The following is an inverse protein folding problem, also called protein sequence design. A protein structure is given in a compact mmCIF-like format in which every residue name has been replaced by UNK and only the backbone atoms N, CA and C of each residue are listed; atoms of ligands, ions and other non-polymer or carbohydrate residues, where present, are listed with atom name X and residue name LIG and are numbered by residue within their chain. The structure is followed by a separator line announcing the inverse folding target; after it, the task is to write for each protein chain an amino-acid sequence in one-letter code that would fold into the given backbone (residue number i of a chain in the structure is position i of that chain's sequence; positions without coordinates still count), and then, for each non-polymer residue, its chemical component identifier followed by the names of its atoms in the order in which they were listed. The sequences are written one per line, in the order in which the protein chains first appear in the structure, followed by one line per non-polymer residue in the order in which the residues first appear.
data_IF_748896450740
#
_entry.id   IF_748896450740
#
_cell.length_a   1.000
_cell.length_b   1.000
_cell.length_c   1.000
_cell.angle_alpha   90.00
_cell.angle_beta   90.00
_cell.angle_gamma   90.00
#
_symmetry.space_group_name_H-M   'P 1'
#
loop_
_entity.id
_entity.type
_entity.pdbx_description
1 polymer ?
#
# COMPACT_ATOMS: atom_id res chain seq x y z
N UNK A 1 -10.28 23.36 13.53
CA UNK A 1 -10.67 22.22 13.30
C UNK A 1 -9.32 22.17 11.89
N UNK A 2 -8.66 21.80 11.95
CA UNK A 2 -7.31 22.05 10.92
C UNK A 2 -6.76 20.91 10.64
N UNK A 3 -7.29 19.28 10.74
CA UNK A 3 -6.53 17.97 10.76
C UNK A 3 -6.74 17.43 9.09
N UNK A 4 -7.49 18.23 8.85
CA UNK A 4 -7.69 18.17 6.96
C UNK A 4 -6.29 18.44 6.08
N UNK A 5 -6.11 20.14 6.49
CA UNK A 5 -4.86 20.37 6.24
C UNK A 5 -3.41 20.14 6.64
N UNK A 6 -3.18 19.40 7.54
CA UNK A 6 -2.19 18.91 7.73
C UNK A 6 -1.49 17.23 7.30
N UNK A 7 -2.77 16.73 6.82
CA UNK A 7 -2.26 15.60 6.30
C UNK A 7 -1.81 15.29 4.77
N UNK A 8 -0.39 14.93 4.73
CA UNK A 8 -0.18 14.75 3.38
C UNK A 8 0.33 15.59 2.48
N UNK A 9 0.77 17.16 3.24
CA UNK A 9 0.55 18.29 2.41
C UNK A 9 2.36 18.55 1.76
N UNK A 10 3.20 17.66 2.45
CA UNK A 10 4.44 17.02 1.90
C UNK A 10 4.62 16.38 0.81
N UNK A 11 3.58 15.51 1.13
CA UNK A 11 3.80 14.33 0.14
C UNK A 11 2.80 13.07 0.65
N UNK A 12 1.99 12.53 -0.48
CA UNK A 12 1.37 11.22 0.17
C UNK A 12 1.75 10.23 -0.54
N UNK A 13 2.59 8.89 0.54
CA UNK A 13 2.81 7.47 -0.13
C UNK A 13 1.32 6.49 -0.31
N UNK A 14 1.14 6.30 -1.32
CA UNK A 14 0.63 4.93 -1.11
C UNK A 14 0.97 3.49 -1.25
N UNK A 15 0.75 2.97 -0.19
CA UNK A 15 0.92 1.62 -0.10
C UNK A 15 -0.14 0.24 -0.56
N UNK A 16 0.67 -0.92 -1.15
CA UNK A 16 -0.01 -1.66 -1.52
C UNK A 16 0.02 -3.15 -0.66
N UNK A 17 -0.17 -3.33 0.12
CA UNK A 17 -0.44 -4.66 0.65
C UNK A 17 -0.92 -6.15 0.24
N UNK A 18 -0.40 -6.92 0.49
CA UNK A 18 -0.96 -8.20 -0.26
C UNK A 18 -2.30 -8.76 0.80
N UNK A 19 -2.10 -8.66 2.30
CA UNK A 19 -2.67 -9.12 3.15
C UNK A 19 -3.93 -8.50 3.42
N UNK A 20 -5.14 -8.98 3.83
CA UNK A 20 -6.33 -8.11 4.16
C UNK A 20 -6.02 -7.18 5.34
N UNK A 21 -5.56 -8.01 6.33
CA UNK A 21 -5.22 -6.78 7.46
C UNK A 21 -3.91 -6.57 7.73
N UNK A 22 -4.12 -5.24 8.17
CA UNK A 22 -3.08 -4.74 8.41
C UNK A 22 -2.99 -3.94 9.88
N UNK A 23 -1.84 -4.52 11.16
CA UNK A 23 -1.70 -4.17 12.10
C UNK A 23 -0.86 -3.31 12.54
N UNK A 24 0.53 -3.03 12.44
CA UNK A 24 0.87 -1.84 13.32
C UNK A 24 2.07 -1.04 12.41
N UNK A 25 1.97 -1.27 11.11
CA UNK A 25 2.73 -0.75 9.75
C UNK A 25 2.65 0.76 9.71
N UNK A 26 1.08 0.98 9.79
CA UNK A 26 0.63 2.33 9.68
C UNK A 26 1.61 3.50 10.66
N UNK A 27 1.12 2.38 11.95
CA UNK A 27 1.47 3.26 13.22
C UNK A 27 3.53 3.45 13.47
N UNK A 28 3.96 2.75 12.88
CA UNK A 28 5.11 2.36 12.89
C UNK A 28 5.99 3.68 12.04
N UNK A 29 5.01 3.42 10.08
CA UNK A 29 5.10 4.27 9.62
C UNK A 29 5.41 6.01 10.45
N UNK A 30 4.71 5.98 10.90
CA UNK A 30 4.06 7.68 11.68
C UNK A 30 5.35 7.61 12.66
N UNK A 31 6.04 7.12 13.30
CA UNK A 31 7.06 7.12 14.23
C UNK A 31 8.45 7.56 13.66
N UNK A 32 8.31 7.54 12.35
CA UNK A 32 9.62 7.75 11.80
C UNK A 32 9.18 8.68 10.32
N UNK A 33 8.39 8.75 10.12
CA UNK A 33 7.68 9.70 8.79
C UNK A 33 8.13 11.12 9.05
N UNK A 34 8.53 12.47 8.64
CA UNK A 34 8.72 13.74 8.68
C UNK A 34 7.26 14.40 8.74
N UNK A 35 7.33 15.78 9.11
CA UNK A 35 5.94 15.99 9.39
C UNK A 35 5.72 16.48 7.98
N UNK A 36 4.04 16.24 8.02
CA UNK A 36 3.51 16.41 6.39
C UNK A 36 3.30 15.01 5.04
N UNK A 37 3.87 14.43 5.93
CA UNK A 37 3.93 12.99 5.00
C UNK A 37 2.95 12.24 5.34
N UNK A 38 1.96 12.01 4.22
CA UNK A 38 0.85 11.21 4.52
C UNK A 38 1.18 9.51 4.12
N UNK A 39 0.37 8.67 4.54
CA UNK A 39 0.28 7.32 4.32
C UNK A 39 -1.17 7.04 3.93
N UNK A 40 -1.39 6.70 2.70
CA UNK A 40 -2.41 5.99 1.91
C UNK A 40 -2.78 4.20 1.55
N UNK A 41 -3.17 3.64 2.45
CA UNK A 41 -2.81 2.13 2.51
C UNK A 41 -4.41 1.89 1.58
N UNK A 42 -3.70 0.29 0.84
CA UNK A 42 -5.25 -0.36 0.00
C UNK A 42 -4.46 -1.56 0.15
N UNK A 43 -5.21 -2.63 0.29
CA UNK A 43 -5.16 -4.31 0.40
C UNK A 43 -5.55 -5.01 -1.31
N UNK A 44 -4.55 -6.14 -1.39
CA UNK A 44 -5.27 -7.03 -2.32
C UNK A 44 -6.15 -7.80 -1.92
N UNK A 45 -6.25 -8.59 -0.68
CA UNK A 45 -6.81 -9.05 0.11
C UNK A 45 -6.66 -10.54 -0.23
N UNK A 46 -5.59 -10.68 -0.03
CA UNK A 46 -4.83 -12.39 -0.18
C UNK A 46 -5.27 -13.22 0.78
N UNK A 47 -5.74 -13.96 1.16
CA UNK A 47 -6.42 -14.75 1.86
C UNK A 47 -5.15 -15.47 2.82
N UNK A 48 -4.29 -16.24 1.47
CA UNK A 48 -3.26 -17.19 1.62
C UNK A 48 -2.11 -17.07 1.34
N UNK A 49 -1.02 -18.08 1.57
CA UNK A 49 0.11 -18.23 0.63
C UNK A 49 0.67 -18.86 -0.77
N UNK A 50 -0.66 -19.38 -1.16
CA UNK A 50 -1.33 -20.25 -2.48
C UNK A 50 -0.77 -19.56 -3.49
N UNK A 51 -0.34 -20.01 -4.55
CA UNK A 51 -0.35 -19.50 -5.91
C UNK A 51 -1.44 -19.34 -6.43
N UNK A 52 -2.61 -19.79 -6.70
CA UNK A 52 -3.75 -19.50 -7.05
C UNK A 52 -4.11 -18.26 -6.25
N UNK A 53 -4.20 -17.60 -4.94
CA UNK A 53 -4.47 -16.55 -4.58
C UNK A 53 -3.18 -15.67 -4.90
N UNK A 54 -2.47 -15.83 -4.63
CA UNK A 54 -1.38 -14.62 -5.16
C UNK A 54 -1.75 -14.49 -6.72
N UNK A 55 -2.10 -15.02 -7.92
CA UNK A 55 -2.19 -14.70 -8.77
C UNK A 55 -3.67 -13.77 -8.94
N UNK A 56 -4.73 -14.58 -8.49
CA UNK A 56 -5.91 -13.40 -7.81
C UNK A 56 -5.48 -11.90 -7.62
N UNK A 57 -4.86 -12.04 -6.27
CA UNK A 57 -4.05 -10.62 -5.63
C UNK A 57 -3.27 -9.56 -6.88
N UNK A 58 -2.61 -10.70 -7.47
CA UNK A 58 -1.67 -10.10 -9.40
C UNK A 58 -2.62 -9.48 -10.04
N UNK A 59 -3.87 -9.80 -10.28
CA UNK A 59 -4.74 -9.31 -10.63
C UNK A 59 -5.46 -8.88 -10.56
N UNK A 60 -5.32 -7.65 -9.17
CA UNK A 60 -6.49 -6.90 -8.31
C UNK A 60 -5.04 -5.38 -8.35
N UNK A 61 -3.86 -5.71 -8.60
CA UNK A 61 -2.86 -4.97 -8.62
C UNK A 61 -2.78 -3.38 -9.16
N UNK A 62 -3.64 -3.40 -10.80
CA UNK A 62 -3.34 -2.76 -11.09
C UNK A 62 -4.76 -1.67 -10.97
N UNK A 63 -5.73 -2.25 -10.23
CA UNK A 63 -6.83 -1.60 -9.57
C UNK A 63 -6.38 -0.93 -8.29
N UNK A 64 -5.64 -1.31 -7.61
CA UNK A 64 -5.36 -0.89 -6.27
C UNK A 64 -4.37 0.42 -6.26
N UNK A 65 -3.52 0.16 -7.74
CA UNK A 65 -2.55 1.43 -8.45
C UNK A 65 -4.17 2.84 -8.28
N UNK A 66 -5.07 2.47 -9.44
CA UNK A 66 -5.55 3.26 -9.66
C UNK A 66 -6.32 3.95 -8.74
N UNK A 67 -6.83 3.26 -7.88
CA UNK A 67 -7.43 3.80 -6.51
C UNK A 67 -6.12 4.61 -5.50
N UNK A 68 -5.41 4.46 -5.09
CA UNK A 68 -4.42 5.27 -4.57
C UNK A 68 -4.10 6.68 -5.56
N UNK A 69 -3.99 6.44 -6.72
CA UNK A 69 -3.88 7.11 -7.64
C UNK A 69 -5.09 8.13 -7.82
N UNK A 70 -6.20 7.93 -7.69
CA UNK A 70 -7.42 8.48 -7.71
C UNK A 70 -7.45 9.44 -5.68
N UNK A 71 -7.10 9.02 -4.95
CA UNK A 71 -6.99 9.90 -3.92
C UNK A 71 -5.64 10.48 -3.56
N UNK A 72 -4.92 10.65 -4.79
CA UNK A 72 -3.87 11.67 -5.19
C UNK A 72 -2.16 10.98 -3.88
N UNK A 73 -1.92 9.98 -4.28
CA UNK A 73 -0.86 9.30 -4.22
C UNK A 73 0.37 9.96 -4.57
N UNK A 74 1.37 10.18 -4.24
CA UNK A 74 2.61 10.81 -5.26
C UNK A 74 3.62 10.36 -5.45
N UNK A 75 3.56 9.01 -4.81
CA UNK A 75 4.55 7.77 -4.81
C UNK A 75 3.64 6.69 -4.53
N UNK A 76 3.98 5.16 -5.32
CA UNK A 76 3.10 4.17 -4.78
C UNK A 76 4.33 2.95 -4.38
N UNK A 77 4.20 2.29 -3.18
CA UNK A 77 4.55 0.98 -2.86
C UNK A 77 4.25 0.09 -3.03
N UNK A 78 4.81 -1.34 -3.48
CA UNK A 78 4.11 -2.67 -3.50
C UNK A 78 4.83 -3.74 -2.75
N UNK A 79 4.25 -3.01 -1.11
CA UNK A 79 4.79 -3.86 0.28
C UNK A 79 4.73 -4.99 0.27
N UNK A 80 4.77 -6.41 -0.72
CA UNK A 80 5.07 -7.45 -0.32
C UNK A 80 5.60 -8.83 -0.71
N UNK A 81 6.83 -9.09 -0.36
CA UNK A 81 7.80 -10.03 -0.69
C UNK A 81 6.80 -11.24 -1.73
N UNK A 82 5.84 -11.66 -1.69
CA UNK A 82 5.59 -12.55 -2.65
C UNK A 82 4.63 -12.45 -3.97
N UNK A 83 4.69 -10.51 -3.82
CA UNK A 83 3.66 -10.43 -5.53
C UNK A 83 5.44 -10.18 -6.16
N UNK A 84 6.34 -9.18 -5.55
CA UNK A 84 7.86 -9.07 -6.01
C UNK A 84 8.51 -10.17 -6.74
N UNK A 85 8.45 -11.32 -5.81
CA UNK A 85 9.36 -12.71 -6.55
C UNK A 85 8.47 -13.75 -6.95
N UNK A 86 7.36 -13.94 -7.56
CA UNK A 86 6.06 -14.87 -8.17
C UNK A 86 6.61 -14.76 -9.16
N UNK A 87 6.86 -13.49 -9.74
CA UNK A 87 7.37 -13.20 -11.62
C UNK A 87 8.71 -13.06 -11.59
N UNK A 88 9.63 -12.91 -10.41
CA UNK A 88 11.25 -13.44 -10.65
C UNK A 88 11.48 -14.68 -10.54
N UNK A 89 12.07 -15.30 -11.42
CA UNK A 89 12.77 -16.74 -10.99
C UNK A 89 14.15 -15.86 -10.74
N UNK A 90 15.19 -16.62 -9.81
CA UNK A 90 16.04 -16.34 -9.59
C UNK A 90 17.02 -15.95 -10.77
#
# INVERSE_FOLDING_TARGET
MDGFAEFGWRGRIGYIVAIPVIEHMPYEFYQMAPKGVGLVITSLGKKDQGAEETEKALGRLDQAIADLAAVGADYICVASSPMVTYRGTP
#
